data_IF_228760667751
#
_entry.id   IF_228760667751
#
_cell.length_a   1.000
_cell.length_b   1.000
_cell.length_c   1.000
_cell.angle_alpha   90.00
_cell.angle_beta   90.00
_cell.angle_gamma   90.00
#
_symmetry.space_group_name_H-M   'P 1'
#
loop_
_entity.id
_entity.type
_entity.pdbx_description
1 polymer ?
#
# COMPACT_ATOMS: atom_id res chain seq x y z
N UNK A 1 20.31 -2.93 26.41
CA UNK A 1 20.39 -1.22 25.11
C UNK A 1 18.53 -1.01 25.21
N UNK A 2 18.48 -0.15 25.52
CA UNK A 2 16.90 0.64 24.81
C UNK A 2 17.05 0.56 23.26
N UNK A 3 16.06 0.19 22.65
CA UNK A 3 16.61 0.04 20.94
C UNK A 3 15.25 1.42 21.14
N UNK A 4 16.07 2.00 20.24
CA UNK A 4 14.92 3.27 19.54
C UNK A 4 13.52 2.93 19.36
N UNK A 5 13.68 1.67 18.13
CA UNK A 5 12.30 1.36 17.42
C UNK A 5 11.41 1.25 18.65
N UNK A 6 11.75 0.42 19.99
CA UNK A 6 10.75 0.07 21.05
C UNK A 6 10.33 1.51 21.73
N UNK A 7 11.78 2.08 21.92
CA UNK A 7 10.73 3.75 22.67
C UNK A 7 9.73 4.67 21.99
N UNK A 8 10.16 4.32 20.53
CA UNK A 8 9.23 4.91 19.45
C UNK A 8 7.79 4.74 19.23
N UNK A 9 7.69 3.45 19.40
CA UNK A 9 6.75 3.13 19.17
C UNK A 9 5.84 3.00 21.08
N UNK A 10 6.43 2.38 21.62
CA UNK A 10 6.44 3.02 23.36
C UNK A 10 5.65 4.04 23.64
N UNK A 11 6.09 4.69 23.43
CA UNK A 11 6.12 6.47 23.36
C UNK A 11 4.96 7.13 22.84
N UNK A 12 4.52 6.32 21.32
CA UNK A 12 3.97 6.93 20.60
C UNK A 12 2.48 6.43 21.06
N UNK A 13 2.25 4.75 21.51
CA UNK A 13 1.10 4.41 21.75
C UNK A 13 0.85 5.37 23.29
N UNK A 14 1.08 5.34 24.35
CA UNK A 14 1.38 6.37 25.89
C UNK A 14 0.50 7.52 25.45
N UNK A 15 1.46 8.30 24.17
CA UNK A 15 1.20 9.51 24.38
C UNK A 15 -0.79 9.42 23.96
N UNK A 16 -0.94 8.67 22.61
CA UNK A 16 -2.18 8.28 21.94
C UNK A 16 -3.02 7.91 23.08
N UNK A 17 -2.63 7.53 23.95
CA UNK A 17 -3.58 6.56 24.87
C UNK A 17 -3.98 7.55 26.09
N UNK A 18 -3.01 8.66 26.28
CA UNK A 18 -3.33 9.69 27.26
C UNK A 18 -3.95 11.06 26.85
N UNK A 19 -4.06 11.38 25.25
CA UNK A 19 -4.77 12.08 24.66
C UNK A 19 -6.38 11.55 24.41
N UNK A 20 -6.25 10.41 23.59
CA UNK A 20 -7.71 9.98 23.11
C UNK A 20 -8.36 9.24 24.22
N UNK A 21 -7.53 8.32 25.31
CA UNK A 21 -8.19 7.43 26.04
C UNK A 21 -7.99 5.50 25.64
N UNK A 22 -7.59 4.77 26.78
CA UNK A 22 -7.72 3.78 26.39
C UNK A 22 -8.55 3.03 25.60
N UNK A 23 -10.12 3.34 25.69
CA UNK A 23 -10.67 2.52 24.79
C UNK A 23 -10.79 2.71 23.34
N UNK A 24 -10.65 3.85 23.14
CA UNK A 24 -10.73 4.68 21.62
C UNK A 24 -9.50 4.26 21.37
N UNK A 25 -7.81 4.00 21.74
CA UNK A 25 -6.96 3.49 21.19
C UNK A 25 -6.71 2.16 20.90
N UNK A 26 -7.71 1.36 21.64
CA UNK A 26 -7.89 0.03 21.39
C UNK A 26 -8.79 -0.49 20.49
N UNK A 27 -10.08 0.59 20.47
CA UNK A 27 -10.63 0.87 19.09
C UNK A 27 -9.48 0.28 17.80
N UNK A 28 -9.60 1.88 17.91
CA UNK A 28 -8.66 1.99 16.61
C UNK A 28 -7.37 1.57 16.14
N UNK A 29 -6.68 0.92 17.17
CA UNK A 29 -5.72 0.11 16.77
C UNK A 29 -6.18 -1.61 16.35
N UNK A 30 -7.52 -1.94 16.79
CA UNK A 30 -8.29 -3.27 16.44
C UNK A 30 -7.53 -3.58 15.13
N UNK A 31 -7.60 -4.93 14.42
CA UNK A 31 -7.21 -5.50 13.56
C UNK A 31 -8.22 -5.43 13.04
N UNK A 32 -8.96 -4.60 11.88
CA UNK A 32 -10.32 -4.10 11.28
C UNK A 32 -9.98 -4.25 9.74
N UNK A 33 -8.93 -4.69 9.13
CA UNK A 33 -9.05 -4.19 8.08
C UNK A 33 -7.07 -4.80 6.79
N UNK A 34 -7.44 -6.57 6.89
CA UNK A 34 -6.59 -6.67 5.60
C UNK A 34 -7.44 -8.23 5.53
N UNK A 35 -8.21 -8.07 4.57
CA UNK A 35 -8.34 -9.98 4.24
C UNK A 35 -7.55 -10.60 4.80
N UNK A 36 -8.37 -11.99 5.38
CA UNK A 36 -7.21 -12.80 5.69
C UNK A 36 -6.97 -13.30 4.58
N UNK A 37 -5.11 -13.94 4.16
CA UNK A 37 -4.91 -13.92 3.25
C UNK A 37 -5.60 -15.54 2.54
N UNK A 38 -6.59 -16.08 3.08
CA UNK A 38 -7.60 -16.70 2.53
C UNK A 38 -8.37 -16.29 1.76
N UNK A 39 -8.73 -14.87 1.84
CA UNK A 39 -9.57 -14.34 0.38
C UNK A 39 -9.28 -14.46 -0.96
N UNK A 40 -7.86 -14.71 -1.65
CA UNK A 40 -7.58 -15.12 -2.73
C UNK A 40 -7.13 -16.71 -2.84
N UNK A 41 -8.01 -16.78 -3.89
CA UNK A 41 -8.10 -18.65 -4.01
C UNK A 41 -8.08 -18.83 -5.45
N UNK A 42 -7.65 -17.85 -6.44
CA UNK A 42 -7.53 -17.87 -7.73
C UNK A 42 -6.85 -17.23 -8.44
N UNK A 43 -6.01 -17.53 -9.42
CA UNK A 43 -5.01 -16.20 -10.08
C UNK A 43 -6.33 -15.04 -10.67
N UNK A 44 -7.40 -15.31 -10.45
CA UNK A 44 -8.50 -14.21 -11.22
C UNK A 44 -8.34 -13.28 -9.83
N UNK A 45 -8.19 -13.57 -8.79
CA UNK A 45 -8.11 -12.98 -7.11
C UNK A 45 -6.87 -12.17 -7.57
N UNK A 46 -6.21 -12.93 -7.57
CA UNK A 46 -4.48 -11.86 -7.69
C UNK A 46 -4.69 -11.10 -8.58
N UNK A 47 -5.41 -11.51 -9.88
CA UNK A 47 -5.49 -10.35 -10.81
C UNK A 47 -6.22 -9.31 -10.68
N UNK A 48 -7.33 -9.49 -10.18
CA UNK A 48 -8.32 -8.74 -9.71
C UNK A 48 -7.28 -7.94 -8.57
N UNK A 49 -6.84 -8.10 -7.60
CA UNK A 49 -6.37 -7.34 -6.49
C UNK A 49 -5.23 -6.34 -6.86
N UNK A 50 -4.94 -7.02 -8.17
CA UNK A 50 -3.22 -6.11 -9.03
C UNK A 50 -4.44 -5.15 -9.48
N UNK A 51 -5.14 -5.16 -10.14
CA UNK A 51 -6.17 -4.16 -11.20
C UNK A 51 -6.52 -3.42 -10.17
N UNK A 52 -7.08 -3.19 -8.97
CA UNK A 52 -7.71 -2.53 -8.24
C UNK A 52 -6.55 -1.49 -7.20
N UNK A 53 -5.59 -2.24 -7.31
CA UNK A 53 -4.34 -1.48 -6.17
C UNK A 53 -4.07 -0.45 -7.75
N UNK A 54 -4.08 -0.84 -8.20
CA UNK A 54 -3.59 0.16 -10.05
C UNK A 54 -3.95 1.82 -9.78
N UNK A 55 -5.50 1.94 -9.50
CA UNK A 55 -6.12 2.42 -9.29
C UNK A 55 -6.21 3.22 -8.33
N UNK A 56 -4.94 3.78 -7.84
CA UNK A 56 -4.46 4.50 -6.56
C UNK A 56 -4.52 6.03 -6.22
N UNK A 57 -5.05 6.77 -7.28
CA UNK A 57 -5.49 8.23 -7.11
C UNK A 57 -6.58 8.37 -7.48
N UNK A 58 -7.23 9.66 -6.85
CA UNK A 58 -8.40 9.51 -6.48
C UNK A 58 -9.02 10.20 -8.00
N UNK A 59 -8.22 10.89 -8.87
CA UNK A 59 -8.31 10.82 -10.10
C UNK A 59 -8.58 9.37 -11.26
N UNK A 60 -7.42 8.68 -10.72
CA UNK A 60 -7.76 7.36 -11.74
C UNK A 60 -8.69 6.86 -11.44
N UNK A 61 -9.33 6.56 -9.98
CA UNK A 61 -10.76 6.12 -9.29
C UNK A 61 -11.51 7.08 -10.28
N UNK A 62 -11.80 7.94 -10.41
CA UNK A 62 -12.67 9.12 -11.08
C UNK A 62 -13.00 8.72 -12.76
N UNK A 63 -12.16 8.09 -13.06
CA UNK A 63 -11.72 8.14 -14.32
C UNK A 63 -12.23 6.84 -14.85
N UNK A 64 -11.31 6.19 -14.15
CA UNK A 64 -11.43 4.32 -14.71
C UNK A 64 -12.64 3.84 -13.80
N UNK A 65 -13.05 4.24 -12.70
CA UNK A 65 -14.67 3.52 -12.10
C UNK A 65 -13.83 2.14 -11.32
N UNK A 66 -15.17 1.30 -10.80
CA UNK A 66 -15.25 0.03 -10.70
C UNK A 66 -14.30 -0.84 -11.26
N UNK A 67 -13.28 -1.53 -11.44
CA UNK A 67 -12.83 -2.38 -12.05
C UNK A 67 -13.37 -3.41 -12.44
N UNK A 68 -14.55 -3.96 -11.18
CA UNK A 68 -15.75 -4.73 -11.84
C UNK A 68 -16.56 -4.56 -13.11
N UNK A 69 -16.22 -3.57 -13.15
CA UNK A 69 -17.52 -2.91 -14.69
C UNK A 69 -16.68 -3.50 -15.66
N UNK A 70 -15.65 -3.72 -15.89
CA UNK A 70 -14.18 -4.01 -16.95
C UNK A 70 -14.66 -5.77 -17.00
N UNK A 71 -15.23 -6.24 -16.24
CA UNK A 71 -15.04 -8.02 -15.83
C UNK A 71 -15.15 -8.50 -17.60
N UNK A 72 -15.88 -7.79 -18.48
CA UNK A 72 -15.88 -8.59 -20.05
C UNK A 72 -15.01 -8.23 -20.57
N UNK A 73 -14.03 -6.79 -20.63
CA UNK A 73 -13.16 -6.82 -21.07
C UNK A 73 -11.75 -7.57 -21.22
N UNK A 74 -11.87 -7.41 -19.58
CA UNK A 74 -10.93 -7.76 -18.90
C UNK A 74 -10.54 -9.61 -18.66
N UNK A 75 -11.53 -10.33 -19.81
CA UNK A 75 -11.56 -11.73 -20.03
C UNK A 75 -11.91 -12.48 -18.46
N UNK A 76 -12.66 -11.66 -17.84
CA UNK A 76 -13.64 -12.24 -16.44
C UNK A 76 -11.99 -12.35 -15.56
N UNK A 77 -11.40 -11.55 -15.89
CA UNK A 77 -10.18 -11.05 -14.97
C UNK A 77 -9.10 -12.60 -14.81
N UNK A 78 -8.93 -13.17 -16.11
CA UNK A 78 -8.72 -14.29 -16.09
C UNK A 78 -6.61 -13.54 -16.74
N UNK A 79 -5.91 -13.58 -15.99
CA UNK A 79 -4.59 -13.34 -16.61
C UNK A 79 -4.01 -14.25 -17.60
N UNK A 80 -4.43 -15.59 -17.89
CA UNK A 80 -3.63 -16.16 -18.96
C UNK A 80 -4.40 -16.03 -20.25
N UNK A 81 -5.96 -15.76 -20.09
CA UNK A 81 -6.63 -15.52 -21.10
C UNK A 81 -6.62 -14.22 -21.52
N UNK A 82 -6.39 -13.09 -21.18
CA UNK A 82 -6.41 -11.39 -21.34
C UNK A 82 -4.73 -11.70 -22.11
N UNK A 83 -3.87 -12.15 -21.54
CA UNK A 83 -2.27 -12.03 -21.90
C UNK A 83 -2.69 -12.63 -23.76
N UNK A 84 -3.29 -14.11 -23.16
CA UNK A 84 -2.97 -14.50 -24.69
C UNK A 84 -3.61 -14.07 -25.59
N UNK A 85 -4.84 -12.95 -25.21
CA UNK A 85 -5.67 -12.22 -26.67
C UNK A 85 -4.72 -11.14 -26.82
N UNK A 86 -4.36 -10.51 -26.07
CA UNK A 86 -3.79 -9.14 -26.05
C UNK A 86 -2.26 -9.24 -26.09
N UNK A 87 -0.98 -10.22 -25.59
CA UNK A 87 -0.10 -10.00 -25.41
C UNK A 87 0.70 -8.95 -24.93
N UNK A 88 1.89 -8.18 -25.65
CA UNK A 88 1.82 -6.72 -25.18
C UNK A 88 1.13 -5.36 -25.50
N UNK A 89 -0.08 -6.36 -26.70
CA UNK A 89 -0.82 -4.93 -27.48
C UNK A 89 -1.34 -3.93 -26.90
N UNK A 90 -0.88 -3.25 -25.75
CA UNK A 90 -1.93 -2.36 -24.73
C UNK A 90 -2.61 -1.16 -25.26
N UNK A 91 -1.80 -0.92 -26.80
CA UNK A 91 -3.02 0.02 -27.48
C UNK A 91 -4.27 -0.64 -27.79
N UNK A 92 -4.11 -1.75 -28.40
CA UNK A 92 -5.60 -2.52 -28.58
C UNK A 92 -6.28 -2.92 -27.65
N UNK A 93 -6.00 -3.16 -25.87
CA UNK A 93 -6.63 -3.03 -25.42
C UNK A 93 -7.63 -1.80 -24.98
N UNK A 94 -7.15 -0.58 -24.76
CA UNK A 94 -6.65 0.82 -24.96
C UNK A 94 -7.84 0.80 -25.84
N UNK A 95 -7.74 1.02 -27.12
CA UNK A 95 -8.55 0.69 -27.95
C UNK A 95 -10.20 0.54 -27.60
N UNK A 96 -10.22 -0.68 -27.47
CA UNK A 96 -11.15 -1.68 -26.89
C UNK A 96 -11.89 -0.99 -25.90
N UNK A 97 -11.21 -0.76 -24.74
CA UNK A 97 -12.15 -0.07 -23.62
C UNK A 97 -12.80 1.16 -24.08
N UNK A 98 -11.90 2.36 -25.00
CA UNK A 98 -12.30 3.44 -25.40
C UNK A 98 -13.59 3.41 -26.05
N UNK A 99 -13.52 2.23 -26.67
CA UNK A 99 -14.70 2.02 -27.75
C UNK A 99 -16.06 1.25 -26.98
N UNK A 100 -15.89 0.87 -26.01
CA UNK A 100 -16.85 0.31 -25.05
C UNK A 100 -17.39 1.12 -23.22
N UNK A 101 -16.24 1.56 -22.86
CA UNK A 101 -16.76 2.93 -22.21
C UNK A 101 -17.40 4.11 -22.31
N UNK A 102 -18.53 4.25 -21.67
CA UNK A 102 -18.85 6.01 -21.79
C UNK A 102 -17.99 6.72 -21.61
N UNK A 103 -17.79 7.84 -22.02
CA UNK A 103 -17.32 9.05 -21.41
C UNK A 103 -17.64 9.48 -20.19
N UNK A 104 -16.54 9.53 -19.29
CA UNK A 104 -16.67 10.40 -18.04
C UNK A 104 -16.20 12.07 -18.55
N UNK A 105 -18.22 12.93 -18.56
CA UNK A 105 -18.09 13.86 -18.58
C UNK A 105 -16.64 14.96 -19.18
N UNK A 106 -17.82 16.27 -19.62
CA UNK A 106 -16.62 17.60 -20.98
C UNK A 106 -15.95 17.49 -20.29
N UNK A 107 -15.61 17.35 -18.80
CA UNK A 107 -14.69 18.90 -18.09
C UNK A 107 -13.62 17.99 -17.58
N UNK A 108 -12.66 17.01 -18.61
CA UNK A 108 -11.33 16.44 -18.53
C UNK A 108 -10.87 17.01 -19.65
N UNK A 109 -9.73 17.66 -19.81
CA UNK A 109 -8.63 17.84 -20.56
C UNK A 109 -8.93 16.43 -21.38
N UNK A 110 -9.05 16.08 -22.21
CA UNK A 110 -9.17 15.03 -22.98
C UNK A 110 -8.21 14.28 -23.27
N UNK A 111 -6.60 14.95 -23.58
CA UNK A 111 -5.56 14.01 -23.67
C UNK A 111 -4.76 13.54 -21.98
N UNK A 112 -5.11 14.25 -21.02
CA UNK A 112 -4.89 14.01 -19.79
C UNK A 112 -5.71 12.56 -19.50
N UNK A 113 -7.28 12.49 -19.67
CA UNK A 113 -8.27 11.02 -19.78
C UNK A 113 -7.39 10.05 -19.94
N UNK A 114 -7.02 9.77 -21.53
CA UNK A 114 -6.44 9.03 -22.42
C UNK A 114 -5.52 8.29 -21.50
N UNK A 115 -4.51 9.18 -21.21
CA UNK A 115 -3.17 8.94 -20.16
C UNK A 115 -3.55 8.02 -19.23
N UNK A 116 -4.76 8.12 -18.44
CA UNK A 116 -5.05 6.62 -17.28
C UNK A 116 -5.29 5.66 -17.85
N UNK A 117 -6.14 5.34 -19.50
CA UNK A 117 -6.37 4.27 -19.56
C UNK A 117 -5.20 3.72 -20.46
N UNK A 118 -4.01 4.40 -20.94
CA UNK A 118 -3.11 3.97 -21.57
C UNK A 118 -2.47 3.49 -20.30
N UNK A 119 -2.19 3.89 -19.37
CA UNK A 119 -0.99 3.60 -17.90
C UNK A 119 -2.14 2.48 -17.78
N UNK A 120 -3.61 2.46 -17.52
CA UNK A 120 -4.03 1.07 -16.89
C UNK A 120 -3.61 0.02 -17.76
N UNK A 121 -4.04 -0.09 -18.70
CA UNK A 121 -3.58 -0.99 -20.06
C UNK A 121 -2.58 -1.26 -20.40
N UNK A 122 -1.55 -0.65 -19.75
CA UNK A 122 -0.42 -0.98 -19.84
C UNK A 122 0.45 -2.28 -18.61
N UNK A 123 -0.24 -1.20 -17.45
CA UNK A 123 -0.25 -1.86 -16.30
C UNK A 123 -1.25 -3.21 -16.57
N UNK A 124 -2.38 -3.55 -16.53
CA UNK A 124 -2.81 -5.04 -16.67
C UNK A 124 -2.51 -6.04 -17.54
N UNK A 125 -1.66 -5.43 -18.88
CA UNK A 125 -1.24 -6.22 -19.46
C UNK A 125 -0.02 -7.11 -18.95
N UNK A 126 1.23 -5.80 -18.67
CA UNK A 126 2.46 -6.51 -17.85
C UNK A 126 1.66 -6.96 -16.58
N UNK A 127 1.00 -7.06 -15.76
CA UNK A 127 0.22 -7.29 -14.64
C UNK A 127 -0.74 -9.08 -15.06
N UNK A 128 -0.82 -9.10 -16.23
CA UNK A 128 -1.17 -10.08 -16.66
C UNK A 128 -0.47 -11.38 -16.74
N UNK A 129 0.98 -10.76 -17.78
CA UNK A 129 2.09 -11.42 -17.97
C UNK A 129 2.77 -11.94 -17.00
N UNK A 130 2.92 -11.22 -15.81
CA UNK A 130 3.63 -11.39 -14.48
C UNK A 130 2.88 -12.22 -13.79
N UNK A 131 1.58 -12.35 -13.63
CA UNK A 131 0.88 -13.60 -12.90
C UNK A 131 0.70 -14.63 -13.33
N UNK A 132 0.34 -14.64 -14.95
CA UNK A 132 -0.19 -15.51 -16.16
C UNK A 132 2.07 -16.62 -15.65
N UNK A 133 3.01 -16.11 -15.34
CA UNK A 133 4.11 -17.19 -15.15
C UNK A 133 4.27 -18.02 -13.70
N UNK A 134 3.38 -17.33 -12.68
CA UNK A 134 3.16 -18.31 -11.65
C UNK A 134 2.53 -19.41 -11.51
N UNK A 135 1.55 -19.67 -13.18
CA UNK A 135 0.67 -20.33 -13.23
C UNK A 135 -0.05 -20.99 -12.35
N UNK A 136 0.18 -21.19 -10.46
CA UNK A 136 -0.85 -21.46 -9.73
C UNK A 136 -1.09 -20.29 -8.17
N UNK A 137 -1.84 -20.58 -7.74
CA UNK A 137 -1.68 -19.62 -5.92
C UNK A 137 -0.73 -19.94 -5.13
N UNK A 138 -0.59 -20.90 -5.25
CA UNK A 138 0.70 -21.66 -4.21
C UNK A 138 2.06 -21.05 -4.27
N UNK A 139 2.06 -20.93 -6.26
CA UNK A 139 3.58 -20.35 -6.63
C UNK A 139 3.63 -19.24 -6.12
N UNK A 140 2.49 -18.34 -6.55
CA UNK A 140 2.62 -16.66 -6.13
C UNK A 140 2.44 -16.68 -4.88
N UNK A 141 1.74 -17.73 -3.70
CA UNK A 141 2.07 -17.46 -2.31
C UNK A 141 3.62 -17.77 -1.92
N UNK A 142 4.35 -18.77 -2.46
CA UNK A 142 6.00 -19.08 -2.59
C UNK A 142 6.16 -17.97 -2.98
N UNK A 143 6.35 -17.30 -3.72
CA UNK A 143 6.75 -16.54 -4.61
C UNK A 143 7.10 -15.34 -3.34
N UNK A 144 6.05 -14.95 -3.02
CA UNK A 144 5.93 -13.78 -1.68
C UNK A 144 6.37 -14.37 -0.33
N UNK A 145 6.34 -15.12 -0.13
CA UNK A 145 7.12 -15.77 1.26
C UNK A 145 8.48 -15.74 1.17
N UNK A 146 9.22 -15.98 -0.22
CA UNK A 146 10.12 -16.13 -0.29
C UNK A 146 11.27 -14.84 0.52
N UNK A 147 10.05 -13.47 0.41
CA UNK A 147 10.71 -11.94 0.56
C UNK A 147 10.71 -11.89 1.82
N UNK A 148 10.00 -12.84 2.89
CA UNK A 148 9.42 -12.30 4.17
C UNK A 148 10.78 -12.70 5.34
N UNK A 149 11.78 -13.31 4.64
CA UNK A 149 12.91 -13.25 5.68
C UNK A 149 13.18 -12.03 6.66
N UNK A 150 13.79 -10.81 6.27
CA UNK A 150 14.06 -9.65 6.83
C UNK A 150 13.37 -8.85 6.57
N UNK A 151 13.47 -7.47 7.39
CA UNK A 151 12.75 -6.20 7.07
C UNK A 151 13.45 -5.54 4.80
N UNK A 152 14.86 -5.67 5.02
CA UNK A 152 15.27 -5.72 4.02
C UNK A 152 14.72 -6.54 2.53
N UNK A 153 14.33 -7.71 2.73
CA UNK A 153 14.02 -8.60 2.33
C UNK A 153 12.63 -8.41 1.47
N UNK A 154 11.88 -8.37 2.23
CA UNK A 154 10.67 -7.99 2.49
C UNK A 154 9.68 -6.64 1.96
N UNK A 155 10.62 -5.85 2.47
CA UNK A 155 10.74 -4.08 1.49
C UNK A 155 11.02 -4.09 0.00
N UNK A 156 12.09 -4.66 -0.82
CA UNK A 156 12.43 -5.31 -1.84
C UNK A 156 11.29 -5.88 -2.75
N UNK A 157 10.48 -6.46 -2.11
CA UNK A 157 9.40 -7.01 -3.17
C UNK A 157 8.48 -6.33 -3.80
N UNK A 158 8.28 -4.96 -3.52
CA UNK A 158 7.20 -3.80 -3.83
C UNK A 158 8.33 -2.77 -5.00
N UNK A 159 9.67 -3.36 -4.96
CA UNK A 159 10.20 -2.32 -5.70
C UNK A 159 10.86 -3.46 -6.88
N UNK A 160 10.94 -4.79 -6.94
CA UNK A 160 10.71 -5.72 -7.71
C UNK A 160 9.43 -5.76 -8.63
N UNK A 161 8.25 -5.86 -7.75
CA UNK A 161 7.33 -5.66 -8.21
C UNK A 161 6.73 -4.32 -9.16
N UNK A 162 7.43 -3.20 -9.27
CA UNK A 162 7.56 -1.90 -9.46
C UNK A 162 8.38 -1.40 -10.93
N UNK A 163 9.59 -3.08 -11.01
CA UNK A 163 10.01 -2.87 -12.00
C UNK A 163 9.50 -3.98 -13.02
N UNK A 164 8.88 -5.47 -12.57
CA UNK A 164 8.50 -6.17 -13.47
C UNK A 164 7.32 -5.44 -14.19
N UNK A 165 6.59 -4.98 -13.37
CA UNK A 165 4.48 -4.65 -13.64
C UNK A 165 4.98 -3.11 -14.10
N UNK A 166 4.23 -2.67 -15.71
CA UNK A 166 4.69 -1.49 -15.98
C UNK A 166 3.32 -0.36 -15.57
N UNK A 167 3.50 0.73 -14.83
CA UNK A 167 2.91 1.29 -14.45
C UNK A 167 2.55 1.25 -12.78
N UNK A 168 3.28 0.36 -12.43
CA UNK A 168 3.37 0.30 -10.93
C UNK A 168 4.07 1.01 -10.25
N UNK A 169 3.59 1.84 -8.78
CA UNK A 169 4.22 2.12 -8.16
C UNK A 169 4.50 1.50 -7.20
N UNK A 170 5.64 1.98 -5.94
CA UNK A 170 5.75 1.35 -4.79
C UNK A 170 4.98 1.23 -3.87
N UNK A 171 4.17 2.40 -3.71
CA UNK A 171 2.57 2.12 -2.98
C UNK A 171 1.62 1.34 -3.52
N UNK A 172 1.43 1.39 -5.02
CA UNK A 172 0.14 0.60 -5.21
C UNK A 172 1.03 -1.16 -5.51
N UNK A 173 2.51 -0.84 -5.73
CA UNK A 173 2.86 -2.73 -5.20
C UNK A 173 2.68 -2.92 -3.82
N UNK A 174 2.67 -2.34 -2.57
CA UNK A 174 2.41 -2.53 -1.19
C UNK A 174 0.38 -2.63 -1.49
N UNK A 175 0.31 -2.16 -1.84
CA UNK A 175 -1.76 -2.39 -2.04
C UNK A 175 -1.76 -3.24 -2.43
N UNK A 176 -1.21 -3.85 -3.42
CA UNK A 176 -1.41 -5.48 -4.37
C UNK A 176 -1.57 -6.33 -3.35
N UNK A 177 -0.06 -6.14 -2.91
CA UNK A 177 0.36 -7.50 -1.63
C UNK A 177 -0.82 -7.30 -0.60
N UNK A 178 -1.22 -6.55 -0.39
CA UNK A 178 -2.36 -6.18 0.98
C UNK A 178 -3.43 -6.67 0.85
N UNK A 179 -4.01 -5.83 -0.65
CA UNK A 179 -5.21 -6.71 -1.22
C UNK A 179 -4.95 -7.89 -1.47
N UNK A 180 -3.94 -8.75 -1.50
CA UNK A 180 -3.60 -10.14 -2.18
C UNK A 180 -3.49 -10.77 -0.86
N UNK A 181 -3.52 -10.24 0.87
CA UNK A 181 -3.45 -10.93 2.02
C UNK A 181 -2.34 -10.76 2.75
N UNK A 182 -1.68 -10.15 2.38
CA UNK A 182 0.26 -10.15 2.77
C UNK A 182 0.18 -8.70 3.58
N UNK A 183 -0.21 -8.36 4.47
CA UNK A 183 -0.66 -7.56 5.46
C UNK A 183 0.99 -6.70 6.17
N UNK A 184 2.14 -7.86 5.62
CA UNK A 184 3.37 -7.16 6.22
C UNK A 184 3.52 -6.09 5.27
N UNK A 185 2.79 -6.11 3.59
CA UNK A 185 3.32 -4.96 3.05
C UNK A 185 2.17 -3.83 2.74
N UNK A 186 2.64 -2.57 3.90
CA UNK A 186 2.25 -1.65 3.85
C UNK A 186 1.88 -0.76 3.18
N UNK A 187 1.37 -0.10 2.05
CA UNK A 187 1.37 1.45 1.68
C UNK A 187 1.77 2.32 2.18
N UNK A 188 2.78 2.74 1.78
CA UNK A 188 3.49 4.59 2.84
C UNK A 188 2.29 5.45 2.83
N UNK A 189 2.14 5.93 4.05
CA UNK A 189 1.45 6.74 3.88
C UNK A 189 2.26 8.33 3.87
N UNK A 190 2.37 9.23 2.97
CA UNK A 190 3.22 10.56 3.03
C UNK A 190 3.22 11.61 4.73
N UNK A 191 1.73 11.04 5.27
CA UNK A 191 1.68 11.37 6.58
C UNK A 191 3.08 11.10 7.61
N UNK A 192 2.69 9.47 7.58
CA UNK A 192 3.59 8.76 8.55
C UNK A 192 5.15 9.02 8.06
N UNK A 193 4.86 9.24 6.89
CA UNK A 193 6.76 9.68 6.39
C UNK A 193 7.08 10.63 6.99
N UNK A 194 6.30 11.93 7.00
CA UNK A 194 6.77 12.89 7.37
C UNK A 194 7.25 13.08 8.86
N UNK A 195 5.84 12.67 9.64
CA UNK A 195 6.14 12.22 10.91
C UNK A 195 7.18 11.78 11.57
N UNK A 196 7.86 10.47 10.86
CA UNK A 196 9.18 9.74 11.45
C UNK A 196 10.38 10.24 10.58
N UNK A 197 10.15 11.34 9.56
CA UNK A 197 11.32 12.27 9.35
C UNK A 197 11.90 13.24 10.31
N UNK A 198 10.57 13.74 10.75
CA UNK A 198 10.29 14.82 11.75
C UNK A 198 11.13 14.69 12.72
N UNK A 199 10.96 13.54 13.12
CA UNK A 199 11.57 12.81 14.24
C UNK A 199 13.06 11.73 14.31
N UNK A 200 13.57 12.02 13.28
CA UNK A 200 15.02 11.65 12.97
C UNK A 200 14.91 9.81 12.82
N UNK A 201 13.78 9.39 12.52
CA UNK A 201 13.61 7.76 12.70
C UNK A 201 13.91 7.18 11.21
N UNK A 202 13.66 7.66 9.81
CA UNK A 202 14.33 7.78 9.31
C UNK A 202 14.84 8.90 8.44
N UNK A 203 15.84 8.42 7.36
CA UNK A 203 16.75 9.59 7.40
C UNK A 203 16.54 9.82 5.88
N UNK A 204 15.37 9.28 4.95
CA UNK A 204 15.20 9.92 3.70
C UNK A 204 13.63 9.72 3.91
N UNK A 205 12.82 10.59 2.10
CA UNK A 205 11.53 10.35 1.84
C UNK A 205 11.52 9.35 0.96
N UNK A 206 12.32 8.26 0.93
CA UNK A 206 11.80 7.04 0.20
C UNK A 206 10.71 5.96 0.70
N UNK A 207 10.03 5.85 -0.25
CA UNK A 207 9.21 4.62 -0.04
C UNK A 207 9.86 3.27 0.84
N UNK A 208 10.67 3.04 0.29
CA UNK A 208 11.37 1.37 0.76
C UNK A 208 12.21 1.84 2.04
N UNK A 209 12.24 2.89 2.29
CA UNK A 209 12.82 3.14 4.15
C UNK A 209 11.77 2.86 4.51
N UNK A 210 10.44 3.87 4.42
CA UNK A 210 9.46 4.05 5.49
C UNK A 210 9.24 2.73 6.00
N UNK A 211 8.79 1.40 4.72
CA UNK A 211 8.06 0.35 4.68
C UNK A 211 9.12 -0.55 5.54
N UNK A 212 10.43 -0.63 5.10
CA UNK A 212 11.76 -1.35 6.15
C UNK A 212 11.86 -0.76 7.55
N UNK A 213 11.57 0.52 7.76
CA UNK A 213 11.29 0.50 9.03
C UNK A 213 10.20 0.66 10.16
N UNK A 214 8.80 0.36 9.47
CA UNK A 214 7.54 0.26 10.32
C UNK A 214 7.80 -1.59 10.46
N UNK A 215 8.59 -2.09 9.37
CA UNK A 215 8.78 -4.01 9.93
C UNK A 215 9.45 -3.65 10.83
N UNK A 216 10.64 -2.89 11.00
CA UNK A 216 11.58 -3.04 11.89
C UNK A 216 11.47 -2.68 13.30
N UNK A 217 9.83 -1.66 13.48
CA UNK A 217 9.41 -0.99 14.38
C UNK A 217 8.34 -2.07 14.95
N UNK A 218 7.99 -2.71 14.29
CA UNK A 218 6.93 -3.48 14.38
C UNK A 218 7.56 -4.55 15.32
N UNK A 219 8.67 -5.62 14.24
CA UNK A 219 9.56 -6.48 14.88
C UNK A 219 10.02 -6.23 16.45
N UNK A 220 10.35 -5.25 16.30
CA UNK A 220 11.03 -4.97 17.62
C UNK A 220 10.05 -5.02 18.63
N UNK A 221 8.92 -4.85 18.78
CA UNK A 221 7.83 -4.90 19.65
C UNK A 221 6.71 -5.61 19.70
N UNK A 222 7.01 -6.86 18.60
CA UNK A 222 5.97 -8.07 18.83
C UNK A 222 4.69 -7.72 18.05
N UNK A 223 4.94 -7.13 17.40
CA UNK A 223 3.44 -6.41 17.03
C UNK A 223 3.36 -6.44 14.87
N UNK A 224 2.29 -6.02 14.37
CA UNK A 224 2.45 -5.87 13.23
C UNK A 224 2.20 -5.17 12.50
N UNK A 225 3.01 -4.71 11.53
CA UNK A 225 3.15 -3.84 10.94
C UNK A 225 1.89 -3.01 10.56
N UNK A 226 1.08 -3.36 9.78
CA UNK A 226 -0.31 -2.26 10.03
C UNK A 226 -0.43 -2.06 10.96
N UNK A 227 -0.43 -2.11 12.51
CA UNK A 227 -0.85 -1.80 13.83
C UNK A 227 -0.01 -1.11 14.33
N UNK A 228 1.83 -0.83 13.96
CA UNK A 228 2.25 0.33 14.06
C UNK A 228 1.83 2.00 12.45
N UNK A 229 1.60 1.23 11.95
CA UNK A 229 1.68 2.47 10.69
C UNK A 229 0.33 2.91 10.94
N UNK A 230 -0.91 1.87 11.94
CA UNK A 230 -2.37 3.14 12.30
C UNK A 230 -2.14 3.76 13.40
N UNK A 231 -0.92 3.69 14.65
CA UNK A 231 -0.64 4.37 15.72
C UNK A 231 -0.27 5.56 14.85
N UNK A 232 0.98 5.24 14.17
CA UNK A 232 1.93 6.66 13.80
C UNK A 232 0.49 7.83 12.66
N UNK A 233 -0.33 6.97 12.07
CA UNK A 233 -1.42 7.42 11.01
C UNK A 233 -2.07 8.64 11.58
N UNK A 234 -2.31 7.89 13.07
CA UNK A 234 -3.22 8.54 13.80
C UNK A 234 -2.97 10.04 14.65
N UNK A 235 -1.87 9.92 14.95
CA UNK A 235 -0.71 11.00 15.34
C UNK A 235 -0.77 12.07 14.38
N UNK A 236 0.01 11.33 13.23
CA UNK A 236 0.52 12.10 12.30
C UNK A 236 -0.85 12.59 11.60
N UNK A 237 -1.81 12.24 11.39
CA UNK A 237 -3.52 13.18 11.15
C UNK A 237 -3.65 13.93 11.83
N UNK A 238 -3.61 14.14 13.24
CA UNK A 238 -4.38 14.69 14.08
C UNK A 238 -5.70 14.17 14.09
N UNK A 239 -6.03 13.26 13.79
CA UNK A 239 -7.16 12.27 13.95
C UNK A 239 -7.60 12.04 15.93
N UNK A 240 -8.54 12.19 16.62
CA UNK A 240 -8.95 12.07 18.11
C UNK A 240 -10.36 12.32 18.34
N UNK A 241 -10.72 10.89 18.02
CA UNK A 241 -12.71 11.06 18.30
C UNK A 241 -12.75 11.80 17.40
N UNK A 242 -14.27 12.66 17.37
CA UNK A 242 -15.00 13.20 16.51
C UNK A 242 -14.26 14.64 16.13
N UNK A 243 -13.24 15.04 17.39
CA UNK A 243 -12.83 16.35 17.10
C UNK A 243 -11.29 16.46 16.62
N UNK A 244 -10.86 16.82 15.42
CA UNK A 244 -9.42 17.14 15.24
C UNK A 244 -8.64 17.85 15.65
N UNK A 245 -8.17 17.37 16.30
CA UNK A 245 -6.95 18.56 16.92
C UNK A 245 -5.54 18.32 16.13
N UNK A 246 -5.58 19.72 15.61
CA UNK A 246 -4.35 20.15 14.30
C UNK A 246 -3.31 20.03 14.97
N UNK A 247 -2.92 19.77 16.23
CA UNK A 247 -1.63 20.16 16.96
C UNK A 247 -0.97 18.75 17.48
N UNK A 248 -1.43 17.36 17.48
CA UNK A 248 -1.46 16.23 17.54
C UNK A 248 -0.14 15.93 17.47
N UNK A 249 0.10 16.19 15.86
CA UNK A 249 1.48 15.71 14.96
C UNK A 249 2.21 16.17 15.47
N UNK A 250 2.27 17.80 15.98
CA UNK A 250 3.88 18.82 16.68
C UNK A 250 3.76 18.36 17.97
N UNK A 251 2.36 18.70 19.00
CA UNK A 251 3.13 17.74 20.51
C UNK A 251 3.31 16.46 20.40
N UNK A 252 3.35 15.65 19.59
CA UNK A 252 3.88 14.44 19.78
C UNK A 252 5.54 14.56 19.13
N UNK A 253 5.81 15.47 18.27
CA UNK A 253 7.42 15.71 17.58
C UNK A 253 7.91 16.89 19.00
N UNK A 254 7.64 17.25 19.93
CA UNK A 254 8.30 18.28 20.83
C UNK A 254 8.29 17.12 21.95
N UNK A 255 7.33 16.06 22.12
CA UNK A 255 7.35 15.04 23.29
C UNK A 255 8.40 13.96 23.31
N UNK A 256 8.31 13.40 21.87
CA UNK A 256 10.01 12.72 21.79
C UNK A 256 11.00 12.83 21.45
N UNK A 257 11.29 13.66 20.55
CA UNK A 257 12.55 14.69 20.38
C UNK A 257 13.49 14.41 21.59
N UNK A 258 13.09 14.99 22.91
CA UNK A 258 13.78 15.16 23.74
C UNK A 258 14.34 13.83 24.28
N UNK A 259 13.14 12.92 24.24
CA UNK A 259 13.87 11.48 24.66
C UNK A 259 14.11 10.61 23.53
N UNK A 260 14.28 10.82 22.48
CA UNK A 260 15.15 10.05 21.14
C UNK A 260 16.63 10.82 21.21
N UNK A 261 16.59 12.11 21.97
CA UNK A 261 17.94 12.48 21.99
C UNK A 261 19.01 11.57 23.16
N UNK A 262 18.39 11.24 23.88
CA UNK A 262 19.08 10.50 24.98
C UNK A 262 19.15 9.01 25.12
N UNK A 263 19.02 8.54 23.31
CA UNK A 263 19.48 7.45 23.47
C UNK A 263 20.46 7.50 22.85
N UNK A 264 21.19 6.51 23.56
CA UNK A 264 22.61 6.05 22.87
C UNK A 264 22.69 5.31 21.07
N UNK A 265 22.81 6.30 20.56
CA UNK A 265 23.43 5.75 19.28
C UNK A 265 24.23 4.48 18.92
N UNK A 266 24.00 3.43 19.09
CA UNK A 266 24.74 2.43 18.86
C UNK A 266 25.28 2.16 17.71
#
# INVERSE_FOLDING_TARGET
MINVYQTVYNEALNYLTNKAGTEFVADQLKDNAAGDPTDVNTLKDIFLALLNAVICTKRMKEVIGPVENLRDLMQGFDPIKLYSQYGKRWESLSGNIRDKVPKVTESANKDSYWTYWEVFSKTALSGACFVSQLKTVETFKAFVEGFKYNEMTTAVLPLLLQKEIQGFTFPSACDFLTQAGFCDYISPDPKVKALLYDIEIIESMENYELLKTLITIARANDEKPITVNKLFWIIAAGKQSDHKSNHLRSEFIDHITPILANIPQS
#
